data_IF_540314476246
#
_entry.id   IF_540314476246
#
_cell.length_a   1.000
_cell.length_b   1.000
_cell.length_c   1.000
_cell.angle_alpha   90.00
_cell.angle_beta   90.00
_cell.angle_gamma   90.00
#
_symmetry.space_group_name_H-M   'P 1'
#
loop_
_entity.id
_entity.type
_entity.pdbx_description
1 polymer ?
#
# COMPACT_ATOMS: atom_id res chain seq x y z
N UNK A 1 6.33 33.83 -19.41
CA UNK A 1 4.97 33.33 -18.73
C UNK A 1 4.48 32.12 -18.86
N UNK A 2 5.05 30.84 -17.83
CA UNK A 2 4.61 29.50 -17.78
C UNK A 2 4.42 28.55 -16.63
N UNK A 3 3.84 29.42 -15.84
CA UNK A 3 3.03 28.93 -14.97
C UNK A 3 1.98 27.49 -15.43
N UNK A 4 2.84 26.95 -15.94
CA UNK A 4 1.75 24.93 -15.89
C UNK A 4 2.03 24.92 -14.36
N UNK A 5 0.88 25.23 -13.18
CA UNK A 5 0.53 24.80 -12.33
C UNK A 5 0.46 23.49 -12.31
N UNK A 6 2.00 22.63 -11.40
CA UNK A 6 2.21 21.24 -11.06
C UNK A 6 0.81 21.14 -10.00
N UNK A 7 0.38 20.21 -10.93
CA UNK A 7 -0.61 19.77 -9.98
C UNK A 7 0.18 19.33 -9.03
N UNK A 8 -0.15 19.35 -7.94
CA UNK A 8 0.83 18.71 -6.99
C UNK A 8 0.44 16.98 -7.11
N UNK A 9 1.90 16.21 -7.07
CA UNK A 9 1.76 15.09 -7.64
C UNK A 9 1.23 14.53 -6.30
N UNK A 10 -0.11 14.26 -5.86
CA UNK A 10 -0.43 14.04 -4.57
C UNK A 10 -0.05 12.15 -5.06
N UNK A 11 0.67 11.29 -3.85
CA UNK A 11 1.21 10.10 -4.01
C UNK A 11 1.02 9.73 -1.98
N UNK A 12 0.30 9.09 -1.89
CA UNK A 12 -0.51 8.06 -1.37
C UNK A 12 0.30 7.29 -0.71
N UNK A 13 1.20 6.22 0.14
CA UNK A 13 1.58 5.09 0.33
C UNK A 13 0.82 4.48 1.23
N UNK A 14 0.53 3.20 0.75
CA UNK A 14 -0.26 2.04 1.77
C UNK A 14 0.74 1.01 1.82
N UNK A 15 0.45 -0.03 2.96
CA UNK A 15 1.23 -1.19 3.36
C UNK A 15 0.25 -2.13 4.20
N UNK A 16 0.61 -2.96 4.18
CA UNK A 16 -0.78 -3.99 4.61
C UNK A 16 0.12 -4.96 5.25
N UNK A 17 -0.81 -5.53 6.89
CA UNK A 17 -0.13 -6.17 7.92
C UNK A 17 -1.55 -7.63 7.77
N UNK A 18 -0.86 -8.77 8.06
CA UNK A 18 -1.87 -9.79 8.39
C UNK A 18 -1.64 -10.41 9.81
N UNK A 19 -2.62 -11.73 10.10
CA UNK A 19 -2.48 -12.18 11.26
C UNK A 19 -1.06 -12.79 11.35
N UNK A 20 -0.36 -13.11 10.30
CA UNK A 20 0.96 -13.73 10.63
C UNK A 20 2.31 -13.21 10.47
N UNK A 21 1.40 -11.60 10.30
CA UNK A 21 2.65 -10.34 10.74
C UNK A 21 2.64 -9.34 11.45
N UNK A 22 1.78 -9.04 11.20
CA UNK A 22 0.96 -7.59 12.27
C UNK A 22 2.40 -6.85 13.49
N UNK A 23 2.22 -8.46 14.42
CA UNK A 23 3.00 -7.76 15.50
C UNK A 23 4.56 -7.26 15.15
N UNK A 24 4.93 -7.91 14.16
CA UNK A 24 6.58 -7.18 13.60
C UNK A 24 6.31 -6.08 12.83
N UNK A 25 4.56 -5.89 11.78
CA UNK A 25 4.65 -4.37 11.23
C UNK A 25 4.15 -3.45 12.35
N UNK A 26 3.64 -3.63 13.25
CA UNK A 26 2.53 -2.27 14.01
C UNK A 26 4.02 -1.99 15.54
N UNK A 27 4.23 -3.51 16.05
CA UNK A 27 5.44 -3.72 17.48
C UNK A 27 6.47 -2.95 17.27
N UNK A 28 7.52 -3.57 16.43
CA UNK A 28 8.66 -3.45 16.05
C UNK A 28 8.77 -1.86 15.14
N UNK A 29 9.61 -1.59 14.84
CA UNK A 29 10.30 -0.54 13.74
C UNK A 29 9.86 -0.53 12.50
N UNK A 30 9.28 -1.78 11.77
CA UNK A 30 8.98 -2.08 10.50
C UNK A 30 8.29 -1.19 9.92
N UNK A 31 6.89 -0.82 10.04
CA UNK A 31 6.18 -0.33 9.05
C UNK A 31 6.86 1.53 9.37
N UNK A 32 7.75 2.08 10.15
CA UNK A 32 8.77 3.38 10.18
C UNK A 32 9.42 3.12 9.64
N UNK A 33 10.15 1.98 9.47
CA UNK A 33 11.36 1.53 9.04
C UNK A 33 10.89 1.81 7.00
N UNK A 34 9.76 0.84 6.53
CA UNK A 34 9.78 1.19 5.23
C UNK A 34 9.33 2.25 4.29
N UNK A 35 8.17 3.63 5.22
CA UNK A 35 7.76 4.47 5.30
C UNK A 35 9.43 5.35 4.79
N UNK A 36 10.38 5.46 6.13
CA UNK A 36 11.66 6.01 5.80
C UNK A 36 12.17 5.54 4.78
N UNK A 37 12.52 4.33 4.50
CA UNK A 37 13.65 4.09 3.53
C UNK A 37 12.80 4.25 2.22
N UNK A 38 11.37 4.92 1.86
CA UNK A 38 10.84 5.04 0.45
C UNK A 38 11.69 6.59 0.31
N UNK A 39 12.17 7.51 1.17
CA UNK A 39 12.82 8.99 1.21
C UNK A 39 11.86 10.14 0.59
N UNK A 40 10.27 9.89 0.78
CA UNK A 40 9.55 10.70 -0.28
C UNK A 40 8.54 11.73 1.25
N UNK A 41 7.93 12.27 0.96
CA UNK A 41 7.07 12.86 1.40
C UNK A 41 5.62 12.86 0.77
N UNK A 42 4.47 11.94 1.61
CA UNK A 42 3.41 11.17 1.18
C UNK A 42 2.30 12.41 1.49
N UNK A 43 1.06 12.35 0.53
CA UNK A 43 0.00 12.92 0.74
C UNK A 43 -1.03 12.37 2.18
N UNK A 44 -0.30 11.22 2.49
CA UNK A 44 -1.55 10.39 3.30
C UNK A 44 -0.54 9.31 3.51
N UNK A 45 -0.05 7.95 4.76
CA UNK A 45 0.40 7.14 5.03
C UNK A 45 -0.75 6.42 5.65
N UNK A 46 -0.87 5.24 4.85
CA UNK A 46 -2.08 4.27 5.38
C UNK A 46 -1.60 3.16 5.29
N UNK A 47 -2.56 2.32 6.42
CA UNK A 47 -2.47 0.87 6.61
C UNK A 47 -3.67 0.25 6.48
N UNK A 48 -3.08 -0.77 5.92
CA UNK A 48 -4.41 -2.05 5.21
C UNK A 48 -4.03 -2.86 6.52
N UNK A 49 -5.05 -3.37 7.31
CA UNK A 49 -5.09 -4.99 8.55
C UNK A 49 -5.70 -5.67 7.63
N UNK A 50 -5.42 -7.19 7.30
CA UNK A 50 -6.21 -8.27 6.72
C UNK A 50 -6.72 -8.99 7.09
N UNK A 51 -7.00 -9.98 7.44
CA UNK A 51 -7.45 -11.37 8.11
C UNK A 51 -6.34 -11.56 9.09
N UNK A 52 -7.24 -10.37 10.48
CA UNK A 52 -6.55 -10.78 11.62
C UNK A 52 -7.47 -11.46 12.21
N UNK A 53 -6.90 -12.05 13.80
CA UNK A 53 -8.06 -12.65 14.56
C UNK A 53 -8.23 -11.75 16.09
N UNK A 54 -7.35 -11.42 16.14
CA UNK A 54 -7.47 -10.48 17.30
C UNK A 54 -7.38 -8.56 17.11
N UNK A 55 -9.11 -8.17 16.36
CA UNK A 55 -9.18 -7.19 15.92
C UNK A 55 -9.09 -6.37 16.86
N UNK A 56 -9.43 -6.03 18.13
CA UNK A 56 -9.10 -5.25 19.10
C UNK A 56 -7.59 -4.63 19.76
N UNK A 57 -6.92 -6.15 19.34
CA UNK A 57 -5.32 -5.98 20.30
C UNK A 57 -4.74 -5.25 18.76
N UNK A 58 -4.98 -5.64 17.76
CA UNK A 58 -4.42 -4.74 16.48
C UNK A 58 -4.34 -3.40 16.12
N UNK A 59 -6.22 -3.30 16.00
CA UNK A 59 -6.76 -1.79 16.89
C UNK A 59 -5.96 -0.85 17.27
N UNK A 60 -5.52 -1.54 18.71
CA UNK A 60 -4.96 -0.57 19.35
C UNK A 60 -3.64 -0.33 18.99
N UNK A 61 -2.62 -1.19 18.37
CA UNK A 61 -1.42 -0.34 17.94
C UNK A 61 -1.41 -0.21 16.89
N UNK A 62 -2.60 -0.15 15.56
CA UNK A 62 -2.87 0.59 14.59
C UNK A 62 -3.26 2.27 15.08
N UNK A 63 -3.92 2.24 16.22
CA UNK A 63 -4.06 3.62 16.59
C UNK A 63 -3.28 4.47 17.37
N UNK A 64 -2.01 3.59 18.29
CA UNK A 64 -1.00 4.20 18.57
C UNK A 64 0.25 4.61 17.76
N UNK A 65 0.01 4.04 16.00
CA UNK A 65 0.54 4.42 15.01
C UNK A 65 0.60 5.41 14.77
N UNK A 66 -0.34 5.84 14.24
CA UNK A 66 -1.60 6.97 14.19
C UNK A 66 -1.18 8.17 15.09
N UNK A 67 -1.18 7.82 16.43
CA UNK A 67 -0.64 9.05 17.26
C UNK A 67 0.26 9.28 17.54
N UNK A 68 1.48 8.32 17.20
CA UNK A 68 2.85 8.42 16.83
C UNK A 68 3.07 9.60 15.60
N UNK A 69 2.58 9.45 14.49
CA UNK A 69 2.34 10.40 13.56
C UNK A 69 3.21 9.08 12.38
N UNK A 70 3.46 8.06 12.55
CA UNK A 70 4.18 6.76 11.67
C UNK A 70 3.36 7.07 10.18
N UNK A 71 1.90 6.49 10.64
CA UNK A 71 0.49 6.66 9.19
C UNK A 71 -0.21 7.45 9.90
N UNK A 72 -1.08 8.04 8.71
CA UNK A 72 -2.14 8.85 9.13
C UNK A 72 -3.49 8.24 9.67
N UNK A 73 -3.74 7.06 8.49
CA UNK A 73 -4.92 6.34 8.73
C UNK A 73 -4.70 4.94 8.96
N UNK A 74 -5.43 3.75 9.42
CA UNK A 74 -5.40 2.58 8.79
C UNK A 74 -7.09 1.94 9.05
N UNK A 75 -7.22 1.06 7.90
CA UNK A 75 -8.73 0.31 7.32
C UNK A 75 -8.44 -1.32 7.73
N UNK A 76 -9.23 -1.45 7.95
CA UNK A 76 -9.78 -3.46 8.23
C UNK A 76 -10.18 -3.80 6.58
N UNK A 77 -9.71 -4.31 6.27
CA UNK A 77 -9.92 -4.70 4.57
C UNK A 77 -11.63 -4.89 4.62
N UNK A 78 -12.11 -6.13 5.34
CA UNK A 78 -13.19 -6.61 5.95
C UNK A 78 -14.07 -5.27 6.17
N UNK A 79 -13.73 -4.20 6.38
CA UNK A 79 -14.69 -3.72 6.42
C UNK A 79 -15.50 -2.81 5.31
N UNK A 80 -14.36 -3.51 4.52
CA UNK A 80 -14.88 -2.58 3.00
C UNK A 80 -15.19 -3.78 1.69
N UNK A 81 -14.70 -4.75 2.00
CA UNK A 81 -14.95 -5.98 0.54
C UNK A 81 -15.96 -5.88 0.37
N UNK A 82 -17.33 -6.00 0.72
CA UNK A 82 -18.52 -5.85 -0.24
C UNK A 82 -18.29 -4.59 -0.91
N UNK A 83 -18.36 -3.58 -0.56
CA UNK A 83 -17.69 -2.57 -1.50
C UNK A 83 -17.09 -2.38 -2.36
N UNK A 84 -15.88 -2.88 -2.03
CA UNK A 84 -14.72 -3.37 -3.02
C UNK A 84 -14.85 -4.01 -4.40
N UNK A 85 -15.46 -5.38 -3.83
CA UNK A 85 -16.20 -6.29 -4.98
C UNK A 85 -17.57 -5.80 -5.61
N UNK A 86 -18.13 -5.01 -5.17
CA UNK A 86 -19.13 -4.40 -6.12
C UNK A 86 -18.65 -3.60 -7.05
N UNK A 87 -17.76 -2.58 -6.36
CA UNK A 87 -17.06 -1.20 -7.12
C UNK A 87 -16.22 -2.09 -8.30
N UNK A 88 -15.38 -3.04 -8.07
CA UNK A 88 -15.03 -3.74 -9.37
C UNK A 88 -15.18 -4.62 -10.33
N UNK A 89 -16.73 -4.58 -9.75
CA UNK A 89 -17.32 -6.24 -10.60
C UNK A 89 -17.11 -7.51 -10.93
N UNK A 90 -16.39 -7.82 -9.29
CA UNK A 90 -16.22 -8.58 -8.94
C UNK A 90 -16.61 -9.64 -7.83
N UNK A 91 -16.54 -11.15 -7.69
CA UNK A 91 -16.86 -11.47 -6.73
C UNK A 91 -15.45 -12.57 -5.60
N UNK A 92 -15.72 -12.72 -4.76
CA UNK A 92 -15.11 -13.52 -4.18
C UNK A 92 -14.31 -14.72 -4.88
N UNK A 93 -15.61 -15.46 -5.70
CA UNK A 93 -15.01 -16.79 -6.39
C UNK A 93 -13.90 -16.08 -7.57
N UNK A 94 -13.73 -15.17 -8.12
CA UNK A 94 -12.93 -14.45 -8.76
C UNK A 94 -11.45 -14.64 -8.36
N UNK A 95 -11.42 -14.86 -7.60
CA UNK A 95 -10.05 -15.22 -6.65
C UNK A 95 -9.84 -16.73 -6.48
N UNK A 96 -10.37 -17.39 -6.67
CA UNK A 96 -10.52 -18.98 -6.45
C UNK A 96 -9.45 -19.42 -7.36
N UNK A 97 -8.40 -20.46 -6.68
CA UNK A 97 -7.71 -21.45 -7.75
C UNK A 97 -8.09 -22.44 -7.01
N UNK A 98 -8.10 -23.33 -7.99
CA UNK A 98 -8.49 -25.44 -7.49
C UNK A 98 -7.75 -25.40 -6.16
N UNK A 99 -6.37 -25.18 -5.90
CA UNK A 99 -5.78 -25.34 -4.92
C UNK A 99 -5.38 -24.22 -4.07
N UNK A 100 -6.04 -23.16 -4.08
CA UNK A 100 -5.60 -21.90 -3.33
C UNK A 100 -6.95 -20.85 -3.12
N UNK A 101 -7.37 -20.67 -1.89
CA UNK A 101 -8.10 -19.12 -1.89
C UNK A 101 -6.85 -17.61 -1.90
N UNK A 102 -7.10 -17.43 -3.43
CA UNK A 102 -6.30 -15.94 -3.45
C UNK A 102 -7.18 -14.84 -2.89
N UNK A 103 -8.37 -15.29 -2.40
CA UNK A 103 -9.19 -14.10 -1.65
C UNK A 103 -7.95 -12.67 -0.70
N UNK A 104 -7.79 -13.75 0.49
CA UNK A 104 -7.10 -12.35 1.41
C UNK A 104 -6.01 -12.00 0.53
N UNK A 105 -5.28 -12.13 -0.31
CA UNK A 105 -3.90 -12.15 -1.10
C UNK A 105 -4.53 -10.57 -2.04
N UNK A 106 -5.61 -10.99 -2.37
CA UNK A 106 -6.01 -9.82 -3.34
C UNK A 106 -7.10 -8.58 -2.97
N UNK A 107 -8.17 -8.81 -1.23
CA UNK A 107 -8.44 -8.20 -0.73
C UNK A 107 -7.75 -6.86 -0.41
N UNK A 108 -6.81 -7.26 0.06
CA UNK A 108 -5.76 -6.09 0.46
C UNK A 108 -5.33 -4.93 -0.02
N UNK A 109 -4.87 -5.50 -1.34
CA UNK A 109 -4.08 -4.46 -2.25
C UNK A 109 -5.46 -3.47 -2.87
N UNK A 110 -6.97 -4.33 -2.98
CA UNK A 110 -7.63 -4.05 -4.04
C UNK A 110 -8.18 -2.35 -2.73
N UNK A 111 -8.22 -3.02 -0.94
CA UNK A 111 -8.53 -1.87 0.14
C UNK A 111 -7.59 -0.70 -0.37
N UNK A 112 -6.27 -0.75 -0.92
CA UNK A 112 -5.36 0.32 -1.00
C UNK A 112 -5.76 1.11 -1.94
N UNK A 113 -5.96 0.39 -3.36
CA UNK A 113 -6.36 1.11 -4.18
C UNK A 113 -7.81 1.74 -4.38
N UNK A 114 -8.90 1.42 -3.49
CA UNK A 114 -10.27 1.74 -3.32
C UNK A 114 -10.00 2.89 -2.25
N UNK A 115 -9.19 3.01 -1.12
CA UNK A 115 -8.90 3.97 -0.03
C UNK A 115 -8.20 5.42 -0.31
N UNK A 116 -7.40 4.66 -0.89
CA UNK A 116 -6.06 6.03 -1.11
C UNK A 116 -6.52 7.32 -1.98
N UNK A 117 -6.59 8.39 -1.40
CA UNK A 117 -6.89 9.43 -1.46
C UNK A 117 -6.07 10.14 -2.79
N UNK A 118 -5.16 10.37 -3.03
CA UNK A 118 -3.57 10.46 -3.76
C UNK A 118 -4.07 10.18 -5.15
N UNK A 119 -3.53 10.86 -6.47
CA UNK A 119 -3.65 10.90 -7.52
C UNK A 119 -2.96 9.66 -7.68
N UNK A 120 -2.04 9.39 -6.87
CA UNK A 120 -0.93 8.10 -6.92
C UNK A 120 -1.03 7.44 -5.89
N UNK A 121 -0.89 6.17 -6.24
CA UNK A 121 -0.49 5.40 -5.07
C UNK A 121 1.17 4.47 -4.75
N UNK A 122 1.64 4.88 -4.25
CA UNK A 122 2.21 3.18 -3.34
C UNK A 122 1.98 2.64 -2.92
N UNK A 123 1.77 1.14 -3.09
CA UNK A 123 1.62 -0.05 -2.32
C UNK A 123 2.99 -0.56 -2.18
N UNK A 124 3.05 -1.18 -1.39
CA UNK A 124 4.25 -1.85 -0.73
C UNK A 124 3.74 -3.33 0.20
N UNK A 125 4.02 -4.59 0.12
CA UNK A 125 3.52 -5.46 1.17
C UNK A 125 4.60 -5.22 2.41
N UNK A 126 3.72 -5.89 3.47
CA UNK A 126 4.40 -5.10 4.73
C UNK A 126 6.10 -6.35 5.38
N UNK A 127 6.11 -7.09 4.07
CA UNK A 127 7.48 -7.86 3.86
C UNK A 127 8.49 -7.29 3.29
N UNK A 128 8.03 -6.05 2.37
CA UNK A 128 9.40 -5.22 1.99
C UNK A 128 10.07 -4.57 2.10
N UNK A 129 11.29 -4.53 1.90
CA UNK A 129 12.57 -4.64 2.08
C UNK A 129 13.21 -3.54 1.48
N UNK A 130 13.44 -2.13 1.05
CA UNK A 130 13.52 -0.77 0.49
C UNK A 130 15.34 -1.09 1.26
N UNK A 131 16.10 -1.17 0.06
CA UNK A 131 17.55 -0.88 0.37
C UNK A 131 17.78 0.80 0.79
N UNK A 132 18.23 1.63 1.40
CA UNK A 132 18.88 2.92 1.54
C UNK A 132 19.38 3.40 0.17
N UNK A 133 18.79 4.90 -0.76
CA UNK A 133 19.09 4.61 -1.62
C UNK A 133 19.11 6.55 -1.74
N UNK A 134 19.71 6.80 -2.56
CA UNK A 134 19.41 8.71 -2.93
C UNK A 134 18.45 9.00 -3.89
N UNK A 135 18.29 8.11 -4.93
CA UNK A 135 17.20 7.82 -6.27
C UNK A 135 15.64 8.26 -5.83
N UNK A 136 15.58 9.79 -6.47
CA UNK A 136 14.13 9.73 -6.35
C UNK A 136 13.26 9.05 -7.24
N UNK A 137 13.06 7.62 -6.74
CA UNK A 137 12.32 6.69 -7.95
C UNK A 137 11.13 6.79 -7.60
N UNK A 138 10.10 7.04 -6.76
CA UNK A 138 8.76 7.55 -6.80
C UNK A 138 8.38 8.92 -8.20
N UNK A 139 9.38 9.97 -7.63
CA UNK A 139 9.08 10.71 -8.53
C UNK A 139 9.32 10.64 -10.06
N UNK A 140 10.57 9.64 -10.33
CA UNK A 140 10.79 9.30 -11.90
C UNK A 140 9.28 7.94 -12.41
N UNK A 141 9.30 6.96 -11.61
CA UNK A 141 8.01 6.61 -11.93
C UNK A 141 6.63 7.28 -12.40
N UNK A 142 6.36 8.26 -11.61
CA UNK A 142 5.45 9.12 -11.80
C UNK A 142 5.35 9.63 -13.16
N UNK A 143 6.42 10.51 -13.29
CA UNK A 143 7.00 11.31 -14.46
C UNK A 143 6.51 10.18 -15.86
N UNK A 144 7.11 9.16 -15.54
CA UNK A 144 7.32 7.64 -16.90
C UNK A 144 5.24 7.69 -16.56
N UNK A 145 4.94 7.59 -15.81
CA UNK A 145 3.51 7.51 -15.78
C UNK A 145 2.66 8.05 -16.83
N UNK A 146 2.91 9.72 -16.11
CA UNK A 146 1.93 10.76 -16.58
C UNK A 146 2.41 10.95 -18.71
N UNK A 147 3.94 10.76 -18.66
CA UNK A 147 4.54 10.51 -20.32
C UNK A 147 3.67 9.40 -21.20
N UNK A 148 4.02 8.21 -20.60
CA UNK A 148 3.26 7.10 -21.53
C UNK A 148 1.81 6.57 -20.96
N UNK A 149 1.43 7.24 -20.67
CA UNK A 149 -0.31 6.52 -19.88
C UNK A 149 -0.28 5.65 -19.38
N UNK A 150 0.86 5.01 -18.62
CA UNK A 150 0.61 3.85 -18.44
C UNK A 150 0.12 3.72 -16.55
N UNK A 151 -0.86 2.70 -16.16
CA UNK A 151 -1.41 2.75 -15.23
C UNK A 151 -0.59 2.00 -13.75
N UNK A 152 0.21 1.02 -14.04
CA UNK A 152 1.13 0.21 -13.19
C UNK A 152 2.77 0.51 -13.61
N UNK A 153 3.63 0.93 -12.60
CA UNK A 153 4.92 0.79 -12.62
C UNK A 153 5.66 -0.63 -11.58
N UNK A 154 6.07 -1.23 -11.63
CA UNK A 154 6.87 -1.78 -10.73
C UNK A 154 8.14 -1.49 -10.53
N UNK A 155 8.54 -1.44 -9.58
CA UNK A 155 10.05 -1.30 -8.87
C UNK A 155 10.84 -2.31 -8.67
N UNK A 156 11.73 -2.19 -9.21
CA UNK A 156 13.04 -3.61 -8.69
C UNK A 156 13.88 -3.66 -7.36
N UNK A 157 13.86 -2.58 -6.74
CA UNK A 157 14.27 -2.57 -5.64
C UNK A 157 14.62 -2.89 -4.45
N UNK A 158 13.82 -4.26 -4.13
CA UNK A 158 13.83 -5.22 -3.65
C UNK A 158 14.76 -6.36 -2.84
N UNK A 159 15.47 -6.39 -2.43
CA UNK A 159 16.56 -7.65 -2.23
C UNK A 159 15.97 -8.41 -1.61
N UNK A 160 14.87 -9.95 -2.26
CA UNK A 160 14.95 -11.30 -1.70
C UNK A 160 14.61 -11.81 -3.31
N UNK A 161 14.99 -12.46 -3.95
CA UNK A 161 14.75 -13.41 -4.91
C UNK A 161 13.51 -14.27 -4.13
N UNK A 162 12.07 -14.29 -4.95
CA UNK A 162 10.83 -16.00 -4.52
C UNK A 162 9.64 -15.17 -3.83
N UNK A 163 9.87 -13.44 -3.81
CA UNK A 163 8.19 -12.44 -3.48
C UNK A 163 8.21 -11.33 -4.68
N UNK A 164 7.31 -11.53 -5.46
CA UNK A 164 7.19 -10.68 -6.28
C UNK A 164 6.55 -9.29 -5.39
N UNK A 165 7.30 -8.48 -5.40
CA UNK A 165 7.15 -7.25 -4.44
C UNK A 165 6.39 -6.29 -5.70
N UNK A 166 4.92 -5.86 -5.44
CA UNK A 166 4.20 -4.99 -6.28
C UNK A 166 4.29 -4.07 -5.69
N UNK A 167 5.61 -3.25 -6.37
CA UNK A 167 5.31 -1.53 -6.10
C UNK A 167 4.61 -1.20 -7.34
N UNK A 168 2.99 -0.65 -6.48
CA UNK A 168 2.03 -0.53 -7.20
C UNK A 168 1.83 1.10 -7.76
N UNK A 169 1.88 1.65 -8.09
CA UNK A 169 1.93 2.67 -8.82
C UNK A 169 0.57 3.26 -9.58
N UNK A 170 -0.82 3.42 -9.33
CA UNK A 170 -1.71 3.45 -10.11
C UNK A 170 -1.65 5.35 -10.28
N UNK A 171 -2.25 5.54 -11.21
CA UNK A 171 -3.30 6.65 -11.65
C UNK A 171 -4.57 6.52 -11.66
N UNK A 172 -4.94 7.37 -10.49
CA UNK A 172 -6.51 7.25 -10.18
C UNK A 172 -7.37 8.12 -11.15
#
# INVERSE_FOLDING_TARGET
MTMTSKESKTVSFFTICYEGDWERILKENRLERIIRQCNYDFFEKGLIINNVKDRPTVEQYAKEAVQKGIIDVYYFSEDYSDEILTKFSITRNSFHLDFYDGYYYSIGPLSAVYLAKGKYLVYLTGDCLIEPHSVPWIDESVERMEMIGTFCCQCTWCRYQHRMYLVYLQRR
#
